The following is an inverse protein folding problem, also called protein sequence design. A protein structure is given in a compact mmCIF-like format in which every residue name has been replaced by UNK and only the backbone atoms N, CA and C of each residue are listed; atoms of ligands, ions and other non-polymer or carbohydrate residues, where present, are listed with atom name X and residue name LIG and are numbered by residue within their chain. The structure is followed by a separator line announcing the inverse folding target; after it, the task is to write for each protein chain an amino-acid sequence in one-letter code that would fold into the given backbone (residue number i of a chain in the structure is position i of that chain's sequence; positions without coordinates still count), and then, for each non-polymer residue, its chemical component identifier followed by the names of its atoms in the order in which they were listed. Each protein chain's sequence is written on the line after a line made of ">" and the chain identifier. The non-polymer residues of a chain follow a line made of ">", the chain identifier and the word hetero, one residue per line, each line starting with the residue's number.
data_IF_826200365464
#
_entry.id   IF_826200365464
#
_cell.length_a   1.000
_cell.length_b   1.000
_cell.length_c   1.000
_cell.angle_alpha   90.00
_cell.angle_beta   90.00
_cell.angle_gamma   90.00
#
_symmetry.space_group_name_H-M   'P 1'
#
loop_
_entity.id
_entity.type
_entity.pdbx_description
1 polymer ?
#
# COMPACT_ATOMS: atom_id res chain seq x y z
N UNK A 1 23.90 -6.88 9.44
CA UNK A 1 23.74 -5.86 8.43
C UNK A 1 23.59 -4.52 9.43
N UNK A 2 24.19 -4.05 9.96
CA UNK A 2 23.25 -2.36 10.90
C UNK A 2 22.65 -2.06 9.49
N UNK A 3 22.12 -0.83 10.33
CA UNK A 3 20.68 -0.21 9.50
C UNK A 3 21.25 1.06 8.64
N UNK A 4 22.64 1.25 9.04
CA UNK A 4 23.30 2.14 7.74
C UNK A 4 23.78 1.32 6.48
N UNK A 5 24.27 0.06 6.54
CA UNK A 5 24.56 -1.15 5.77
C UNK A 5 23.27 -1.54 5.04
N UNK A 6 22.54 -1.15 5.50
CA UNK A 6 21.15 -1.87 5.13
C UNK A 6 20.60 -0.71 4.11
N UNK A 7 20.46 0.70 4.71
CA UNK A 7 20.03 2.13 4.23
C UNK A 7 21.07 2.09 2.21
N UNK A 8 22.03 1.55 2.55
CA UNK A 8 23.09 1.38 1.58
C UNK A 8 23.03 0.77 0.33
N UNK A 9 22.63 -0.45 0.92
CA UNK A 9 22.26 -1.57 0.31
C UNK A 9 20.92 -1.54 -0.61
N UNK A 10 19.72 -1.43 0.11
CA UNK A 10 18.81 -1.00 -0.92
C UNK A 10 18.40 0.50 -1.52
N UNK A 11 19.55 1.51 -0.76
CA UNK A 11 20.04 2.40 -2.31
C UNK A 11 20.83 1.64 -3.42
N UNK A 12 21.61 1.06 -3.26
CA UNK A 12 22.54 0.55 -4.07
C UNK A 12 21.84 -0.18 -5.27
N UNK A 13 20.42 -1.21 -4.69
CA UNK A 13 19.21 -1.65 -5.47
C UNK A 13 18.35 -0.72 -5.86
N UNK A 14 17.98 0.66 -6.09
CA UNK A 14 17.48 1.24 -6.41
C UNK A 14 18.39 2.46 -7.61
N UNK A 15 19.52 2.37 -7.62
CA UNK A 15 20.40 3.22 -8.34
C UNK A 15 20.23 3.37 -9.90
N UNK A 16 20.30 4.50 -10.15
CA UNK A 16 19.73 4.47 -11.76
C UNK A 16 18.68 3.74 -12.04
N UNK A 17 17.27 3.42 -11.12
CA UNK A 17 16.09 3.34 -11.79
C UNK A 17 15.40 4.75 -11.86
N UNK A 18 15.01 5.15 -13.07
CA UNK A 18 14.01 6.26 -13.59
C UNK A 18 12.51 6.03 -13.54
N UNK A 19 11.79 6.09 -12.46
CA UNK A 19 10.63 6.32 -12.02
C UNK A 19 9.87 7.42 -12.92
N UNK A 20 8.59 6.56 -13.40
CA UNK A 20 7.23 7.15 -13.92
C UNK A 20 7.03 7.83 -13.24
N UNK A 21 6.80 7.69 -12.11
CA UNK A 21 5.50 8.15 -10.84
C UNK A 21 6.00 9.46 -10.47
N UNK A 22 5.11 10.94 -10.26
CA UNK A 22 5.52 11.74 -10.18
C UNK A 22 6.48 12.49 -8.51
N UNK A 23 6.93 12.83 -8.68
CA UNK A 23 7.94 13.26 -7.58
C UNK A 23 6.71 13.37 -6.06
N UNK A 24 7.38 12.90 -5.02
CA UNK A 24 6.46 13.28 -3.65
C UNK A 24 6.26 14.52 -3.53
N UNK A 25 5.08 14.64 -2.82
CA UNK A 25 4.28 15.85 -2.48
C UNK A 25 4.36 15.51 -0.56
N UNK A 26 5.88 16.89 -0.58
CA UNK A 26 5.10 17.24 1.39
C UNK A 26 4.49 18.75 1.20
N UNK A 27 3.58 18.55 2.28
CA UNK A 27 3.70 19.88 2.94
C UNK A 27 3.82 20.43 4.22
N UNK A 28 3.98 21.90 4.73
CA UNK A 28 4.00 21.80 6.07
C UNK A 28 2.67 21.79 6.67
N UNK A 29 2.51 21.34 7.66
CA UNK A 29 1.38 21.77 8.76
C UNK A 29 1.84 22.31 10.06
N UNK A 30 1.85 23.22 10.15
CA UNK A 30 2.61 24.19 11.58
C UNK A 30 4.05 24.06 11.77
N UNK A 31 4.37 22.98 12.84
CA UNK A 31 5.80 22.60 12.49
C UNK A 31 5.79 21.46 12.58
N UNK A 32 5.27 20.77 11.39
CA UNK A 32 5.43 19.26 11.43
C UNK A 32 4.89 19.32 9.77
N UNK A 33 5.20 17.76 9.15
CA UNK A 33 5.34 17.57 8.10
C UNK A 33 4.30 16.38 7.74
N UNK A 34 3.75 16.70 6.07
CA UNK A 34 2.67 15.66 5.68
C UNK A 34 3.41 15.20 4.61
N UNK A 35 3.39 13.98 4.53
CA UNK A 35 3.79 13.30 2.82
C UNK A 35 2.47 12.93 2.69
N UNK A 36 2.17 13.12 1.42
CA UNK A 36 1.35 13.22 0.49
C UNK A 36 0.97 12.55 -0.41
N UNK A 37 0.58 11.01 -0.28
CA UNK A 37 0.50 9.95 -0.81
C UNK A 37 -0.71 10.17 -1.64
N UNK A 38 -1.74 10.73 -1.30
CA UNK A 38 -2.86 11.31 -2.13
C UNK A 38 -3.07 11.37 -3.09
N UNK A 39 -1.72 12.84 -3.45
CA UNK A 39 -1.62 13.39 -4.51
C UNK A 39 -0.44 12.69 -5.14
N UNK A 40 -0.19 11.34 -5.04
CA UNK A 40 0.15 10.24 -5.98
C UNK A 40 -0.26 9.92 -7.03
N UNK A 41 0.08 9.87 -8.05
CA UNK A 41 -0.94 8.61 -8.94
C UNK A 41 -1.02 7.10 -8.30
N UNK A 42 -0.13 6.90 -7.55
CA UNK A 42 -0.58 5.12 -7.03
C UNK A 42 -0.38 4.89 -5.85
N UNK A 43 -0.55 6.20 -4.83
CA UNK A 43 -0.14 5.74 -3.38
C UNK A 43 1.22 5.60 -2.97
N UNK A 44 1.52 5.75 -1.71
CA UNK A 44 2.85 5.54 -0.52
C UNK A 44 3.11 3.19 -1.47
N UNK A 45 2.14 3.16 -1.87
CA UNK A 45 2.34 1.16 -2.23
C UNK A 45 2.50 1.67 -3.77
N UNK A 46 2.56 2.27 -4.90
CA UNK A 46 3.15 2.47 -5.54
C UNK A 46 4.51 2.86 -5.83
N UNK A 47 4.74 3.86 -5.11
CA UNK A 47 6.38 4.03 -4.91
C UNK A 47 7.41 3.18 -4.73
N UNK A 48 6.75 1.84 -3.69
CA UNK A 48 7.71 1.27 -3.17
C UNK A 48 7.59 -0.19 -4.37
N UNK A 49 6.61 -0.61 -5.46
CA UNK A 49 6.18 -1.55 -6.40
C UNK A 49 6.88 -1.24 -7.11
N UNK A 50 6.98 -0.02 -8.13
CA UNK A 50 7.58 0.36 -9.53
C UNK A 50 8.62 -0.18 -9.86
N UNK A 51 9.80 -0.21 -9.19
CA UNK A 51 11.02 -0.59 -9.84
C UNK A 51 10.48 -2.31 -10.02
N UNK A 52 9.80 -3.17 -8.73
CA UNK A 52 9.65 -4.64 -9.07
C UNK A 52 8.29 -4.80 -10.14
N UNK A 53 8.00 -3.95 -10.50
CA UNK A 53 6.85 -4.06 -11.39
C UNK A 53 7.34 -3.68 -12.78
N UNK A 54 8.09 -2.67 -12.76
CA UNK A 54 8.63 -1.92 -14.29
C UNK A 54 10.21 -3.14 -14.74
N UNK A 55 10.71 -4.03 -13.73
CA UNK A 55 11.98 -4.87 -14.30
C UNK A 55 11.67 -6.19 -14.23
N UNK A 56 10.04 -6.48 -13.86
CA UNK A 56 9.52 -8.03 -14.07
C UNK A 56 9.36 -8.09 -15.60
N UNK A 57 9.70 -9.76 -15.76
CA UNK A 57 9.96 -10.19 -17.22
C UNK A 57 8.28 -10.32 -17.89
N UNK A 58 7.66 -11.19 -16.59
CA UNK A 58 6.34 -11.27 -16.73
C UNK A 58 4.78 -10.68 -17.19
N UNK A 59 4.44 -10.29 -18.59
CA UNK A 59 2.81 -9.46 -18.91
C UNK A 59 2.16 -9.25 -17.57
N UNK A 60 1.96 -10.37 -17.02
CA UNK A 60 0.84 -10.42 -16.46
C UNK A 60 1.36 -10.55 -14.86
N UNK A 61 0.32 -9.85 -13.87
CA UNK A 61 0.99 -9.26 -12.42
C UNK A 61 -0.31 -10.09 -11.75
N UNK A 62 0.13 -11.03 -10.33
CA UNK A 62 -0.85 -11.53 -9.84
C UNK A 62 -1.38 -11.26 -8.25
N UNK A 63 -2.23 -10.57 -7.81
CA UNK A 63 -2.07 -10.14 -6.51
C UNK A 63 -3.73 -10.59 -5.73
N UNK A 64 -3.56 -11.39 -4.24
CA UNK A 64 -4.85 -10.91 -3.57
C UNK A 64 -5.13 -9.65 -3.17
N UNK A 65 -6.29 -9.44 -3.79
CA UNK A 65 -7.05 -8.51 -3.16
C UNK A 65 -7.96 -8.49 -2.22
N UNK A 66 -8.19 -8.08 -1.03
CA UNK A 66 -9.03 -7.28 0.10
C UNK A 66 -9.99 -6.88 -0.39
N UNK A 67 -10.91 -6.89 0.35
CA UNK A 67 -11.98 -5.82 0.65
C UNK A 67 -11.77 -4.27 0.17
N UNK A 68 -11.18 -4.17 0.67
CA UNK A 68 -10.55 -2.55 1.27
C UNK A 68 -8.84 -3.08 0.86
N UNK A 69 -7.99 -1.94 0.58
CA UNK A 69 -6.87 -1.42 0.51
C UNK A 69 -6.08 -0.79 -0.86
N UNK A 70 -4.88 -0.26 -0.25
CA UNK A 70 -4.52 0.90 -1.19
C UNK A 70 -3.77 -0.13 -2.47
N UNK A 71 -2.78 -1.01 -1.66
CA UNK A 71 -1.76 -1.86 -2.96
C UNK A 71 -2.41 -2.63 -3.76
N UNK A 72 -3.54 -3.00 -4.28
CA UNK A 72 -4.19 -3.73 -5.16
C UNK A 72 -4.46 -2.21 -6.24
N UNK A 73 -4.64 -1.14 -5.92
CA UNK A 73 -5.27 -0.06 -7.04
C UNK A 73 -3.85 0.84 -6.81
N UNK A 74 -2.81 0.39 -5.80
CA UNK A 74 -0.95 1.00 -6.32
C UNK A 74 -0.80 0.03 -7.85
N UNK A 75 -0.80 -1.71 -7.33
CA UNK A 75 -0.73 -2.13 -8.53
C UNK A 75 -1.55 -1.87 -10.01
N UNK A 76 -2.73 -1.86 -10.16
CA UNK A 76 -3.29 -1.74 -10.97
C UNK A 76 -2.94 -0.27 -12.06
N UNK A 77 -2.78 0.22 -11.08
CA UNK A 77 -1.90 2.04 -12.03
C UNK A 77 -0.75 1.41 -12.28
N UNK A 78 0.62 0.94 -11.96
CA UNK A 78 1.90 0.82 -12.41
C UNK A 78 1.23 -0.34 -13.17
N UNK A 79 0.52 -1.30 -13.54
CA UNK A 79 0.28 -2.34 -14.95
C UNK A 79 0.32 -1.59 -15.82
N UNK A 80 -1.08 -0.79 -15.31
CA UNK A 80 -1.09 0.15 -16.70
C UNK A 80 -0.13 1.05 -17.14
N UNK A 81 0.72 1.77 -16.18
CA UNK A 81 1.56 2.33 -16.45
C UNK A 81 3.31 1.69 -16.88
N UNK A 82 3.36 0.43 -17.05
CA UNK A 82 3.87 -0.33 -17.75
C UNK A 82 3.25 -1.63 -18.72
N UNK A 83 2.61 -1.20 -19.04
CA UNK A 83 2.03 -2.34 -20.01
C UNK A 83 1.87 -3.55 -19.69
N UNK A 84 1.09 -4.17 -18.23
CA UNK A 84 0.73 -5.24 -18.36
C UNK A 84 -0.54 -5.21 -17.99
N UNK A 85 -0.88 -6.56 -17.89
CA UNK A 85 -2.26 -7.01 -17.39
C UNK A 85 -2.41 -7.33 -16.02
N UNK A 86 -3.10 -7.11 -15.26
CA UNK A 86 -3.81 -7.81 -13.48
C UNK A 86 -4.54 -8.82 -13.40
N UNK A 87 -4.46 -9.61 -13.04
CA UNK A 87 -5.24 -10.91 -12.61
C UNK A 87 -5.40 -10.54 -10.63
N UNK A 88 -6.47 -10.14 -10.48
CA UNK A 88 -6.65 -10.58 -8.90
C UNK A 88 -7.22 -11.12 -8.58
N UNK A 89 -7.00 -12.38 -7.50
CA UNK A 89 -7.95 -13.08 -6.70
C UNK A 89 -8.59 -12.52 -5.70
N UNK A 90 -9.69 -12.32 -5.56
CA UNK A 90 -10.89 -11.56 -4.48
C UNK A 90 -11.59 -12.97 -3.98
N UNK A 91 -11.75 -12.56 -2.13
CA UNK A 91 -12.61 -13.31 -1.23
C UNK A 91 -14.07 -12.99 -2.41
N UNK A 92 -14.65 -14.33 -2.25
CA UNK A 92 -16.12 -14.39 -2.59
C UNK A 92 -16.99 -14.04 -1.57
N UNK A 93 -17.36 -12.60 -0.80
CA UNK A 93 -17.97 -12.68 0.20
C UNK A 93 -19.10 -11.34 -0.02
N UNK A 94 -20.60 -12.12 -0.74
CA UNK A 94 -21.28 -10.97 -1.08
C UNK A 94 -20.98 -9.81 -2.02
N UNK A 95 -21.37 -8.82 -1.94
CA UNK A 95 -21.19 -7.81 -3.15
C UNK A 95 -19.47 -7.32 -3.03
N UNK A 96 -18.85 -7.22 -4.35
CA UNK A 96 -17.69 -6.93 -4.54
C UNK A 96 -17.52 -5.81 -3.75
N UNK A 97 -16.30 -5.21 -3.18
CA UNK A 97 -16.73 -3.71 -2.51
C UNK A 97 -16.02 -2.73 -3.45
N UNK A 98 -16.69 -1.36 -3.52
CA UNK A 98 -16.11 -0.26 -4.37
C UNK A 98 -14.43 -0.46 -4.86
N UNK A 99 -13.50 -0.82 -3.98
CA UNK A 99 -11.88 -1.52 -4.06
C UNK A 99 -11.94 -2.22 -5.14
N UNK A 100 -12.17 -3.37 -4.92
CA UNK A 100 -12.35 -5.16 -5.64
C UNK A 100 -13.09 -4.23 -7.27
N UNK A 101 -14.42 -3.58 -7.02
CA UNK A 101 -15.11 -3.18 -8.84
C UNK A 101 -14.09 -1.93 -9.26
N UNK A 102 -13.64 -0.96 -8.27
CA UNK A 102 -12.45 0.24 -9.08
C UNK A 102 -11.53 -0.67 -9.95
N UNK A 103 -11.06 -1.60 -9.85
CA UNK A 103 -10.02 -2.71 -10.38
C UNK A 103 -10.25 -2.87 -11.93
N UNK A 104 -11.44 -2.81 -12.55
CA UNK A 104 -12.08 -3.24 -13.33
C UNK A 104 -11.78 -1.46 -14.56
N UNK A 105 -12.13 -0.64 -13.86
CA UNK A 105 -11.32 0.73 -14.47
C UNK A 105 -9.87 0.69 -15.56
N UNK A 106 -8.74 0.02 -14.84
CA UNK A 106 -7.85 -0.46 -15.30
C UNK A 106 -7.97 -2.14 -16.28
N UNK A 107 -8.83 -2.56 -16.41
CA UNK A 107 -8.72 -3.59 -17.26
C UNK A 107 -8.41 -5.29 -16.73
N UNK A 108 -8.36 -4.70 -15.33
CA UNK A 108 -8.05 -5.96 -13.95
C UNK A 108 -9.08 -7.24 -14.70
N UNK A 109 -8.47 -8.48 -14.78
CA UNK A 109 -9.31 -9.89 -14.13
C UNK A 109 -9.45 -10.19 -12.91
N UNK A 110 -11.06 -10.15 -12.63
CA UNK A 110 -11.10 -9.77 -11.06
C UNK A 110 -11.74 -11.91 -10.94
N UNK A 111 -10.76 -12.40 -9.99
CA UNK A 111 -11.47 -13.77 -9.76
C UNK A 111 -11.81 -13.57 -8.43
N UNK A 112 -13.14 -14.08 -8.12
CA UNK A 112 -13.81 -14.25 -7.00
C UNK A 112 -13.43 -15.67 -6.22
N UNK A 113 -13.26 -15.75 -5.36
CA UNK A 113 -12.87 -17.38 -4.51
C UNK A 113 -13.87 -17.64 -3.31
N UNK A 114 -14.86 -18.70 -3.27
CA UNK A 114 -15.24 -18.95 -2.00
C UNK A 114 -14.23 -19.35 -0.44
N UNK A 115 -13.30 -18.67 -0.82
CA UNK A 115 -12.58 -18.96 1.04
C UNK A 115 -12.37 -17.65 1.57
N UNK A 116 -12.96 -17.42 2.40
CA UNK A 116 -12.45 -16.38 3.54
C UNK A 116 -11.11 -16.44 4.12
N UNK A 117 -10.47 -16.78 4.04
CA UNK A 117 -9.35 -16.89 4.55
C UNK A 117 -7.96 -16.45 3.51
N UNK A 118 -7.46 -15.54 3.87
CA UNK A 118 -6.30 -14.65 3.03
C UNK A 118 -5.16 -15.58 2.59
N UNK A 119 -4.45 -15.89 3.43
CA UNK A 119 -3.59 -17.23 3.02
C UNK A 119 -3.78 -18.37 2.10
N UNK A 120 -5.11 -18.90 2.31
CA UNK A 120 -5.75 -20.01 1.45
C UNK A 120 -5.62 -19.08 0.06
N UNK A 121 -6.06 -17.70 -0.12
CA UNK A 121 -6.03 -17.24 -1.55
C UNK A 121 -5.15 -16.66 -2.07
N UNK A 122 -4.12 -16.26 -0.98
CA UNK A 122 -2.69 -16.33 -1.55
C UNK A 122 -2.11 -17.78 -1.96
N UNK A 123 -2.54 -18.51 -1.26
CA UNK A 123 -1.96 -19.67 -1.95
C UNK A 123 -2.11 -20.00 -3.44
N UNK A 124 -3.55 -19.93 -3.68
CA UNK A 124 -4.20 -20.15 -5.09
C UNK A 124 -3.63 -19.04 -5.58
N UNK A 125 -3.92 -18.16 -5.58
CA UNK A 125 -3.02 -17.16 -6.63
C UNK A 125 -1.94 -17.40 -6.44
N UNK A 126 -0.76 -18.15 -5.79
CA UNK A 126 0.48 -18.26 -6.46
C UNK A 126 0.39 -19.34 -7.18
N UNK A 127 0.00 -20.78 -6.94
CA UNK A 127 -0.18 -21.81 -7.69
C UNK A 127 -0.66 -21.42 -9.32
N UNK A 128 -1.81 -20.31 -9.28
CA UNK A 128 -2.21 -20.03 -10.46
C UNK A 128 -1.01 -19.23 -11.53
N UNK A 129 -0.24 -18.60 -10.64
CA UNK A 129 0.57 -17.30 -11.24
C UNK A 129 2.07 -18.28 -11.69
N UNK A 130 2.37 -19.69 -10.88
CA UNK A 130 3.22 -20.81 -11.34
C UNK A 130 3.71 -21.12 -12.63
N UNK A 131 1.70 -21.70 -13.15
CA UNK A 131 0.82 -22.52 -14.23
C UNK A 131 0.94 -21.58 -14.94
N UNK A 132 0.38 -20.23 -14.64
CA UNK A 132 0.65 -19.81 -16.46
C UNK A 132 1.65 -18.38 -16.70
N UNK A 133 2.81 -18.81 -15.94
CA UNK A 133 4.09 -17.83 -16.24
C UNK A 133 3.75 -16.19 -16.01
N UNK A 134 3.39 -16.13 -14.70
CA UNK A 134 2.74 -14.62 -14.42
C UNK A 134 3.37 -14.48 -12.64
N UNK A 135 3.40 -12.92 -12.84
CA UNK A 135 4.22 -12.12 -11.44
C UNK A 135 3.39 -12.58 -10.39
N UNK A 136 3.35 -13.45 -9.42
CA UNK A 136 2.97 -13.50 -8.30
C UNK A 136 3.58 -12.24 -7.29
N UNK A 137 2.66 -11.64 -6.71
CA UNK A 137 2.92 -10.54 -5.92
C UNK A 137 2.65 -10.71 -4.61
N UNK A 138 3.15 -10.35 -3.16
CA UNK A 138 2.70 -11.20 -2.24
C UNK A 138 2.04 -9.92 -1.61
N UNK A 139 1.08 -10.60 -0.45
CA UNK A 139 0.11 -9.99 0.01
C UNK A 139 0.76 -8.62 0.77
N UNK A 140 0.34 -7.43 0.66
CA UNK A 140 0.86 -6.11 1.29
C UNK A 140 2.53 -5.71 0.88
N UNK A 141 2.57 -6.54 -0.27
CA UNK A 141 3.91 -6.56 -1.19
C UNK A 141 4.93 -6.77 -0.08
N UNK A 142 4.85 -7.76 0.98
CA UNK A 142 5.63 -8.03 2.17
C UNK A 142 7.37 -8.93 2.26
N UNK A 143 8.23 -8.83 2.37
CA UNK A 143 9.56 -9.44 2.42
C UNK A 143 9.92 -9.07 0.82
N UNK A 144 9.71 -8.60 -0.12
CA UNK A 144 9.70 -7.68 -1.20
C UNK A 144 11.07 -7.29 -0.84
N UNK A 145 12.54 -7.21 -1.38
CA UNK A 145 13.24 -6.50 -1.00
C UNK A 145 13.12 -5.06 -2.04
N UNK A 146 13.23 -5.23 -3.18
CA UNK A 146 12.82 -3.85 -4.19
C UNK A 146 11.57 -3.55 -3.92
N UNK A 147 10.85 -3.79 -3.34
CA UNK A 147 9.47 -2.88 -2.23
C UNK A 147 10.13 -2.20 -1.51
N UNK A 148 11.03 -2.58 -0.76
CA UNK A 148 12.03 -1.89 0.24
C UNK A 148 12.95 -0.97 0.00
N UNK A 149 13.22 -1.15 -1.07
CA UNK A 149 14.39 -0.27 -2.20
C UNK A 149 13.59 1.00 -2.16
N UNK A 150 12.44 0.83 -2.94
CA UNK A 150 11.64 1.70 -3.67
C UNK A 150 10.86 2.59 -2.54
N UNK A 151 10.90 2.04 -0.96
CA UNK A 151 10.20 3.03 -0.21
C UNK A 151 11.36 3.68 0.87
N UNK A 152 12.92 3.06 0.82
CA UNK A 152 13.86 3.80 1.07
C UNK A 152 14.06 5.19 0.03
N UNK A 153 14.14 5.00 -0.99
CA UNK A 153 14.47 5.87 -1.98
C UNK A 153 13.40 7.24 -1.63
N UNK A 154 11.99 6.58 -1.67
CA UNK A 154 11.27 7.40 -1.40
C UNK A 154 11.40 7.94 -0.08
N UNK A 155 11.97 7.24 0.62
CA UNK A 155 12.39 8.35 2.17
C UNK A 155 12.99 9.68 1.62
N UNK A 156 14.21 9.42 0.77
CA UNK A 156 15.87 9.89 0.41
C UNK A 156 14.93 11.36 -0.32
N UNK A 157 14.16 10.96 -1.48
CA UNK A 157 13.26 12.07 -1.75
C UNK A 157 12.89 12.68 -1.58
N UNK A 158 12.01 12.23 0.01
CA UNK A 158 11.25 13.32 1.25
C UNK A 158 12.07 14.18 1.67
N UNK A 159 13.12 13.32 2.25
CA UNK A 159 13.96 14.05 3.41
C UNK A 159 15.05 15.64 1.92
N UNK A 160 14.72 15.94 0.96
CA UNK A 160 15.46 16.48 -0.05
C UNK A 160 14.46 17.77 0.21
N UNK A 161 13.01 17.47 0.43
CA UNK A 161 12.52 18.52 0.49
C UNK A 161 11.91 18.97 2.58
N UNK A 162 12.17 18.72 3.14
CA UNK A 162 12.18 19.04 4.56
C UNK A 162 13.82 19.43 4.77
N UNK A 163 13.49 20.73 5.73
CA UNK A 163 14.51 21.62 6.45
C UNK A 163 15.86 20.40 7.02
N UNK A 164 15.26 19.36 7.65
CA UNK A 164 15.81 18.36 8.73
C UNK A 164 15.30 16.92 8.49
N UNK A 165 16.24 15.71 8.62
CA UNK A 165 15.16 14.43 8.30
C UNK A 165 14.61 14.36 9.68
N UNK A 166 12.91 13.88 9.50
CA UNK A 166 12.15 13.44 10.47
C UNK A 166 12.75 13.30 11.62
N UNK A 167 12.31 14.02 13.12
CA UNK A 167 12.59 13.46 14.30
C UNK A 167 11.65 11.86 14.61
N UNK A 168 10.22 11.89 14.22
CA UNK A 168 9.36 10.99 14.44
C UNK A 168 8.33 10.62 13.00
N UNK A 169 8.22 9.40 12.62
CA UNK A 169 7.60 9.20 11.77
C UNK A 169 6.13 8.47 12.11
N UNK A 170 5.00 9.06 11.92
CA UNK A 170 3.79 8.67 12.31
C UNK A 170 2.98 8.52 11.25
N UNK A 171 2.28 6.50 11.32
CA UNK A 171 1.84 6.19 9.82
C UNK A 171 0.74 5.59 11.03
N UNK A 172 -0.62 4.73 9.70
CA UNK A 172 -1.16 3.92 9.90
C UNK A 172 -0.45 2.58 9.36
N UNK A 173 -0.41 1.37 10.30
CA UNK A 173 0.36 -0.15 9.83
C UNK A 173 -0.73 -1.01 9.66
N UNK A 174 -0.40 -2.05 8.99
CA UNK A 174 -1.27 -3.29 8.02
C UNK A 174 -0.46 -4.30 8.27
N UNK A 175 1.11 -4.64 7.55
CA UNK A 175 1.74 -5.58 7.04
C UNK A 175 2.76 -5.31 7.53
N UNK A 176 3.49 -3.77 8.11
CA UNK A 176 5.12 -3.52 8.64
C UNK A 176 5.42 -3.40 7.18
N UNK A 177 5.51 -3.45 6.19
CA UNK A 177 6.41 -3.27 5.16
C UNK A 177 6.79 -1.70 4.93
N UNK A 178 5.70 -0.85 5.29
CA UNK A 178 6.40 0.50 4.92
C UNK A 178 7.29 1.24 6.29
N UNK A 179 6.57 0.96 7.10
CA UNK A 179 7.07 1.36 8.79
C UNK A 179 8.69 0.94 9.00
N UNK A 180 8.74 -0.60 8.13
CA UNK A 180 10.20 -1.25 8.49
C UNK A 180 11.19 -0.45 7.55
N UNK A 181 10.93 -0.28 5.80
CA UNK A 181 11.59 0.56 5.10
C UNK A 181 11.76 2.37 5.42
N UNK A 182 10.86 2.38 6.05
CA UNK A 182 11.43 3.89 6.91
C UNK A 182 12.27 4.15 7.87
N UNK A 183 11.94 3.44 8.80
CA UNK A 183 13.00 2.85 9.50
C UNK A 183 14.78 2.79 9.01
N UNK A 184 14.91 2.22 8.30
CA UNK A 184 15.65 1.98 7.41
C UNK A 184 16.34 3.32 6.36
N UNK A 185 15.41 3.86 6.00
CA UNK A 185 15.44 5.51 5.31
C UNK A 185 16.40 6.48 6.69
N UNK A 186 15.34 6.73 7.30
CA UNK A 186 15.59 7.49 8.60
C UNK A 186 15.73 6.61 9.66
N UNK A 187 16.95 6.06 10.03
CA UNK A 187 17.81 5.43 11.35
C UNK A 187 17.12 5.88 12.36
N UNK A 188 17.79 7.29 12.58
CA UNK A 188 17.08 8.22 13.41
C UNK A 188 16.20 8.74 14.30
N UNK A 189 14.81 8.44 13.41
CA UNK A 189 13.36 8.64 13.61
C UNK A 189 12.76 7.80 14.56
N UNK A 190 12.26 8.51 15.50
CA UNK A 190 11.01 7.60 16.17
C UNK A 190 10.07 7.11 14.98
N UNK A 191 9.86 5.56 15.01
CA UNK A 191 8.55 5.32 14.51
C UNK A 191 7.72 5.06 15.37
N UNK A 192 6.64 5.86 14.80
CA UNK A 192 5.49 5.44 16.12
C UNK A 192 4.18 5.32 14.37
N UNK A 193 3.75 3.68 14.72
CA UNK A 193 2.73 3.61 13.84
C UNK A 193 1.40 2.60 14.95
N UNK A 194 -0.10 3.05 14.34
CA UNK A 194 -0.79 2.96 14.80
C UNK A 194 -1.26 1.77 14.06
N UNK A 195 -1.99 0.42 14.76
CA UNK A 195 -1.98 -0.29 13.99
C UNK A 195 -3.69 -0.67 13.93
N UNK A 196 -3.72 -1.00 12.29
CA UNK A 196 -5.30 -0.48 11.43
C UNK A 196 -6.35 -1.75 11.31
N UNK A 197 -5.01 -2.70 10.95
CA UNK A 197 -6.05 -3.84 10.53
C UNK A 197 -6.21 -5.02 11.31
N UNK A 198 -4.82 -5.53 11.71
CA UNK A 198 -4.53 -6.73 12.25
C UNK A 198 -3.24 -7.02 13.20
N UNK A 199 -3.35 -7.78 14.36
CA UNK A 199 -2.25 -7.71 15.09
C UNK A 199 -0.68 -8.16 14.23
N UNK A 200 0.48 -7.59 14.66
CA UNK A 200 1.49 -7.32 14.32
C UNK A 200 2.35 -8.92 14.77
N UNK A 201 2.87 -9.71 13.64
CA UNK A 201 3.98 -10.72 14.52
C UNK A 201 4.99 -9.99 14.63
N UNK A 202 6.34 -10.53 15.66
CA UNK A 202 7.43 -10.08 15.65
C UNK A 202 8.27 -10.29 14.59
N UNK A 203 9.02 -9.02 14.27
CA UNK A 203 10.12 -9.25 13.18
C UNK A 203 9.12 -8.71 11.79
N UNK A 204 8.07 -8.06 11.99
CA UNK A 204 6.86 -7.41 10.91
C UNK A 204 7.13 -5.60 10.85
N UNK A 205 7.61 -5.19 12.47
CA UNK A 205 7.46 -4.08 12.56
C UNK A 205 8.73 -3.19 12.94
N UNK A 206 9.44 -4.00 12.74
CA UNK A 206 11.36 -3.71 13.59
C UNK A 206 11.23 -3.09 14.92
N UNK A 207 11.65 -2.29 15.02
CA UNK A 207 11.86 -1.28 16.37
C UNK A 207 11.09 -0.37 16.84
N UNK A 208 9.45 -0.11 16.16
CA UNK A 208 8.77 0.49 16.10
C UNK A 208 7.75 0.92 16.84
N UNK A 209 7.56 1.81 17.61
CA UNK A 209 6.58 1.95 18.91
C UNK A 209 5.22 1.99 18.22
N UNK A 210 4.24 0.67 18.61
CA UNK A 210 2.63 0.71 18.10
C UNK A 210 1.90 0.82 19.25
N UNK A 211 0.35 0.69 18.59
CA UNK A 211 -0.50 1.33 19.33
C UNK A 211 -1.55 0.84 18.27
N UNK A 212 -3.09 0.07 18.88
CA UNK A 212 -4.31 -0.27 18.64
C UNK A 212 -4.82 1.00 17.89
N UNK A 213 -5.78 1.07 17.24
CA UNK A 213 -6.55 1.78 17.05
C UNK A 213 -7.98 1.41 17.92
N UNK A 214 -8.64 2.59 18.13
CA UNK A 214 -9.65 2.22 18.93
C UNK A 214 -10.63 1.46 17.99
N UNK A 215 -10.95 1.88 16.65
CA UNK A 215 -12.02 1.07 16.63
C UNK A 215 -11.77 0.22 15.30
N UNK A 216 -12.78 -0.93 14.46
CA UNK A 216 -12.46 -1.68 14.01
C UNK A 216 -12.20 -1.24 12.74
N UNK A 217 -11.35 -2.21 11.88
CA UNK A 217 -10.89 -2.06 10.48
C UNK A 217 -11.47 -0.78 9.52
N UNK A 218 -12.81 -1.83 9.36
CA UNK A 218 -14.09 -1.34 8.13
C UNK A 218 -14.31 -0.22 8.82
N UNK A 219 -14.24 0.19 10.38
CA UNK A 219 -15.22 1.79 10.39
C UNK A 219 -14.21 2.82 9.89
N UNK A 220 -14.94 4.10 9.75
CA UNK A 220 -14.55 5.12 8.96
C UNK A 220 -14.16 5.92 10.44
N UNK A 221 -13.62 6.63 10.31
CA UNK A 221 -13.54 7.76 11.25
C UNK A 221 -14.36 8.65 10.75
N UNK A 222 -15.42 9.64 11.68
CA UNK A 222 -15.79 10.38 11.78
C UNK A 222 -15.46 11.88 10.73
N UNK A 223 -16.00 12.25 9.80
CA UNK A 223 -15.78 14.11 9.26
C UNK A 223 -14.94 14.70 10.28
N UNK A 224 -15.49 14.85 11.65
CA UNK A 224 -14.68 15.52 11.79
C UNK A 224 -13.51 15.79 12.91
N UNK A 225 -13.22 14.29 12.68
CA UNK A 225 -11.42 13.58 13.38
C UNK A 225 -10.71 13.25 11.62
N UNK A 226 -11.24 14.02 10.77
CA UNK A 226 -10.45 13.41 9.64
C UNK A 226 -9.46 14.44 9.90
N UNK A 227 -7.76 14.35 8.87
CA UNK A 227 -7.23 15.04 8.48
C UNK A 227 -7.92 16.12 7.40
N UNK A 228 -6.86 17.21 7.00
CA UNK A 228 -7.35 18.32 6.56
C UNK A 228 -7.16 18.76 5.60
N UNK A 229 -6.69 17.10 4.53
CA UNK A 229 -6.67 16.29 3.56
C UNK A 229 -7.44 15.56 3.48
N UNK A 230 -7.29 15.08 1.68
CA UNK A 230 -7.69 13.68 1.65
C UNK A 230 -6.75 12.72 1.86
N UNK A 231 -7.65 11.61 2.30
CA UNK A 231 -7.27 10.33 3.05
C UNK A 231 -7.54 9.08 3.35
N UNK A 232 -7.40 7.84 3.89
CA UNK A 232 -8.26 6.60 3.34
C UNK A 232 -8.98 7.04 4.81
N UNK A 233 -10.53 6.72 5.02
CA UNK A 233 -11.07 7.40 6.06
C UNK A 233 -11.29 5.90 7.00
N UNK A 234 -10.80 4.75 6.77
CA UNK A 234 -10.51 3.72 7.26
C UNK A 234 -9.27 3.41 7.77
N UNK A 235 -8.36 4.08 7.57
CA UNK A 235 -6.92 3.28 7.70
C UNK A 235 -6.14 4.83 7.77
N UNK A 236 -5.70 5.61 7.07
CA UNK A 236 -4.53 6.58 7.33
C UNK A 236 -5.11 8.12 8.70
N UNK A 237 -6.58 8.07 8.54
CA UNK A 237 -7.50 9.02 9.37
C UNK A 237 -7.62 8.71 10.57
N UNK A 238 -7.58 7.02 10.82
CA UNK A 238 -7.22 7.06 12.04
C UNK A 238 -6.28 7.56 12.91
N UNK A 239 -5.13 7.34 12.20
CA UNK A 239 -3.19 7.33 13.08
C UNK A 239 -3.38 9.37 13.24
N UNK A 240 -4.66 10.14 12.21
CA UNK A 240 -3.92 11.80 12.41
C UNK A 240 -4.56 12.25 13.65
N UNK A 241 -5.44 11.90 14.74
CA UNK A 241 -5.52 12.28 15.96
C UNK A 241 -4.47 12.57 16.73
N UNK A 242 -4.39 10.99 16.86
CA UNK A 242 -2.89 11.09 17.61
C UNK A 242 -1.77 11.79 17.13
N UNK A 243 -1.27 11.74 15.79
CA UNK A 243 -0.27 12.63 15.20
C UNK A 243 -0.54 14.46 15.30
N UNK A 244 -1.94 14.72 15.10
CA UNK A 244 -2.13 16.33 15.31
C UNK A 244 -1.88 16.81 16.61
N UNK A 245 -2.22 15.84 18.07
CA UNK A 245 -2.61 16.46 19.11
C UNK A 245 -0.88 15.89 20.02
N UNK A 246 -0.11 14.91 19.67
CA UNK A 246 1.16 14.18 20.29
C UNK A 246 2.74 14.25 19.20
N UNK A 247 2.78 14.73 18.26
CA UNK A 247 3.63 14.48 17.20
C UNK A 247 4.40 15.88 17.71
N UNK A 248 5.21 15.28 18.01
CA UNK A 248 7.05 16.33 18.12
C UNK A 248 7.20 17.36 17.09
N UNK A 249 7.61 18.42 17.46
CA UNK A 249 8.23 19.44 16.30
C UNK A 249 8.79 18.77 14.98
N UNK A 250 8.72 18.80 13.83
CA UNK A 250 9.79 18.10 12.81
C UNK A 250 9.46 17.10 12.44
N UNK A 251 7.92 16.15 13.47
CA UNK A 251 7.36 15.07 12.79
C UNK A 251 7.18 15.26 11.18
N UNK A 252 6.95 13.74 10.51
CA UNK A 252 6.83 13.75 9.74
C UNK A 252 5.53 12.36 9.49
N UNK A 253 4.13 12.71 9.48
CA UNK A 253 2.74 11.86 9.19
C UNK A 253 2.84 11.76 7.48
N UNK A 254 2.53 10.32 7.48
CA UNK A 254 2.58 9.42 5.99
C UNK A 254 1.83 9.50 5.72
N UNK A 255 0.66 9.93 5.13
CA UNK A 255 -0.78 9.77 4.40
C UNK A 255 -0.47 8.60 3.35
N UNK A 256 -0.68 7.40 3.09
CA UNK A 256 -0.47 6.62 2.41
C UNK A 256 -1.18 7.11 0.78
N UNK A 257 -2.77 7.00 0.95
CA UNK A 257 -3.49 7.32 -0.24
C UNK A 257 -5.04 8.21 0.09
N UNK A 258 -5.65 8.30 -0.81
CA UNK A 258 -7.27 8.40 -0.19
C UNK A 258 -8.12 7.82 -1.38
N UNK A 259 -9.47 7.71 -0.54
CA UNK A 259 -10.76 7.02 -1.01
C UNK A 259 -11.17 7.57 -2.27
N UNK A 260 -10.52 8.97 -2.56
CA UNK A 260 -11.17 9.80 -3.04
C UNK A 260 -10.91 8.93 -5.00
N UNK A 261 -9.48 8.35 -4.97
CA UNK A 261 -9.33 8.18 -6.18
C UNK A 261 -10.06 6.67 -6.59
N UNK A 262 -10.19 6.04 -5.32
CA UNK A 262 -10.79 5.01 -5.76
C UNK A 262 -12.41 4.99 -6.09
N UNK A 263 -13.75 5.75 -5.64
CA UNK A 263 -14.62 6.46 -5.61
C UNK A 263 -14.38 7.10 -6.99
N UNK A 264 -13.70 7.67 -7.39
CA UNK A 264 -13.76 7.95 -9.07
C UNK A 264 -13.48 7.36 -9.58
N UNK A 265 -12.58 5.81 -9.67
CA UNK A 265 -12.38 5.05 -10.57
C UNK A 265 -13.79 3.69 -10.33
N UNK A 266 -14.52 3.59 -9.50
CA UNK A 266 -15.51 3.05 -8.81
C UNK A 266 -17.06 3.68 -9.64
N UNK A 267 -17.07 4.43 -9.73
CA UNK A 267 -17.87 5.41 -10.48
C UNK A 267 -18.14 4.97 -11.74
N UNK A 268 -17.41 5.20 -12.43
CA UNK A 268 -17.21 4.77 -13.90
C UNK A 268 -17.04 2.96 -14.17
N UNK A 269 -17.34 2.39 -13.24
CA UNK A 269 -17.60 1.13 -13.62
C UNK A 269 -18.87 0.22 -12.90
N UNK A 270 -19.32 1.29 -11.79
CA UNK A 270 -20.34 0.48 -10.61
C UNK A 270 -21.47 -0.25 -11.43
N UNK A 271 -21.88 0.15 -12.85
CA UNK A 271 -23.24 -0.72 -13.68
C UNK A 271 -22.96 -1.37 -14.05
N UNK A 272 -21.35 -1.80 -14.28
CA UNK A 272 -20.94 -3.05 -14.69
C UNK A 272 -21.26 -4.22 -13.59
N UNK A 273 -21.98 -5.73 -14.14
CA UNK A 273 -22.19 -6.32 -13.30
C UNK A 273 -20.69 -7.17 -13.06
N UNK A 274 -20.65 -7.55 -12.05
CA UNK A 274 -19.56 -8.68 -11.23
C UNK A 274 -20.34 -9.79 -10.55
N UNK A 275 -20.71 -10.77 -11.48
CA UNK A 275 -21.17 -12.12 -11.09
C UNK A 275 -19.76 -12.93 -10.12
N UNK A 276 -19.53 -12.59 -8.18
CA UNK A 276 -19.23 -12.90 -7.88
C UNK A 276 -18.73 -14.25 -7.70
N UNK A 277 -20.15 -14.71 -7.86
CA UNK A 277 -20.47 -16.24 -8.26
C UNK A 277 -19.99 -17.37 -9.16
N UNK A 278 -20.03 -16.30 -10.52
CA UNK A 278 -19.81 -17.02 -11.31
C UNK A 278 -18.20 -18.10 -11.72
N UNK A 279 -17.59 -17.06 -11.22
CA UNK A 279 -15.79 -17.51 -10.68
C UNK A 279 -15.30 -18.67 -10.39
N UNK A 280 -16.44 -19.13 -9.75
CA UNK A 280 -16.50 -20.44 -9.08
C UNK A 280 -16.45 -21.72 -9.65
N UNK A 281 -16.65 -21.69 -10.94
CA UNK A 281 -16.99 -22.90 -11.41
C UNK A 281 -15.50 -23.28 -12.53
N UNK A 282 -14.37 -22.03 -12.69
CA UNK A 282 -13.45 -22.47 -13.12
C UNK A 282 -12.43 -22.53 -12.96
N UNK A 283 -12.49 -23.28 -10.87
CA UNK A 283 -11.71 -23.28 -10.19
C UNK A 283 -11.51 -24.86 -9.97
N UNK A 284 -12.40 -25.61 -10.82
CA UNK A 284 -12.31 -27.21 -11.11
C UNK A 284 -11.15 -27.34 -11.75
N UNK A 285 -10.74 -26.94 -12.42
CA UNK A 285 -9.09 -27.06 -13.67
C UNK A 285 -8.11 -25.93 -13.20
N UNK A 286 -8.18 -25.78 -11.47
CA UNK A 286 -7.17 -25.78 -11.15
C UNK A 286 -6.36 -27.10 -10.28
#
# INVERSE_FOLDING_TARGET
>A
MTVLEARRHYHAMSNGFMSKLSKPVVHRYEDKYIFRGDASQSSLKGYGAEQLIAECKEDVLVYCAPRVGMAMDAIATLAKMYDKKCVFFCPASGEPSKHQKALLAYGADLRFIKIAAMPTLNSYAKKWAEQHGAKYLPFGLAKTPLVTAGIVRLGTQIAELLDEEPKEIWMSVSTGTAIRAFQIAWPEALCKGMVVARNMHDGEIGHANLWSASQPFLKDVPLSKRPPFPSTANYDAKCWEDFDNFAAKGSIFINVGTDDKVNKFYDQVKDIPLDSQRAWHDMRDL
#
